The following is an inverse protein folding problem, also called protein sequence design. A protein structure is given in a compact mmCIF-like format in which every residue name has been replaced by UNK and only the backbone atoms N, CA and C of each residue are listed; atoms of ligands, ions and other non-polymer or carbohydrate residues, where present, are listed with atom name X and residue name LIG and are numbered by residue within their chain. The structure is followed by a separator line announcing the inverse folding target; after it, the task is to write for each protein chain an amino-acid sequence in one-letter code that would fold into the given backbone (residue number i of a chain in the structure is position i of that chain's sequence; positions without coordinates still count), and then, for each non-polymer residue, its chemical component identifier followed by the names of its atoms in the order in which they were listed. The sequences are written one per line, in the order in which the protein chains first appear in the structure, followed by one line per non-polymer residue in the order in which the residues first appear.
data_IF_293574599292
#
_entry.id   IF_293574599292
#
_cell.length_a   1.000
_cell.length_b   1.000
_cell.length_c   1.000
_cell.angle_alpha   90.00
_cell.angle_beta   90.00
_cell.angle_gamma   90.00
#
_symmetry.space_group_name_H-M   'P 1'
#
loop_
_entity.id
_entity.type
_entity.pdbx_description
1 polymer ?
#
# COMPACT_ATOMS: atom_id res chain seq x y z
N UNK A 1 -53.92 26.04 13.91
CA UNK A 1 -54.96 26.72 14.08
C UNK A 1 -55.48 28.29 14.07
N UNK A 2 -56.25 28.72 12.65
CA UNK A 2 -56.32 30.11 12.61
C UNK A 2 -56.80 30.75 13.84
N UNK A 3 -56.38 31.87 14.20
CA UNK A 3 -57.17 32.24 15.78
C UNK A 3 -58.06 33.00 15.67
N UNK A 4 -58.38 33.73 14.70
CA UNK A 4 -60.11 34.10 14.62
C UNK A 4 -61.23 33.66 13.94
N UNK A 5 -60.94 32.43 13.30
CA UNK A 5 -62.05 31.90 12.19
C UNK A 5 -62.07 30.70 12.36
N UNK A 6 -61.02 29.83 13.48
CA UNK A 6 -61.07 28.64 14.49
C UNK A 6 -61.00 27.51 12.96
N UNK A 7 -60.26 27.75 11.73
CA UNK A 7 -59.96 26.88 10.75
C UNK A 7 -58.61 26.01 10.64
N UNK A 8 -58.48 24.67 10.53
CA UNK A 8 -57.28 24.05 10.85
C UNK A 8 -56.95 24.11 9.73
N UNK A 9 -55.44 24.57 8.91
CA UNK A 9 -54.64 24.55 7.93
C UNK A 9 -53.87 23.46 7.74
N UNK A 10 -53.38 22.56 7.50
CA UNK A 10 -52.66 21.34 7.53
C UNK A 10 -51.57 21.67 6.40
N UNK A 11 -51.33 22.33 5.83
CA UNK A 11 -50.50 23.22 5.02
C UNK A 11 -49.68 24.31 5.42
N UNK A 12 -50.15 25.03 6.41
CA UNK A 12 -49.74 26.79 6.66
C UNK A 12 -47.98 26.22 6.46
N UNK A 13 -47.79 25.19 7.21
CA UNK A 13 -45.68 25.47 7.56
C UNK A 13 -45.08 25.65 6.59
N UNK A 14 -45.89 24.78 5.04
CA UNK A 14 -44.87 24.85 3.80
C UNK A 14 -45.07 26.87 3.29
N UNK A 15 -46.10 27.22 3.78
CA UNK A 15 -46.19 28.90 3.05
C UNK A 15 -45.66 29.85 3.84
N UNK A 16 -45.08 29.67 4.98
CA UNK A 16 -44.42 30.79 5.69
C UNK A 16 -42.74 30.37 5.78
N UNK A 17 -41.84 30.93 5.55
CA UNK A 17 -40.51 31.18 5.53
C UNK A 17 -40.24 30.52 7.28
N UNK A 18 -39.42 29.03 7.42
CA UNK A 18 -39.08 28.51 8.34
C UNK A 18 -38.16 29.73 9.58
N UNK A 19 -38.51 29.68 10.69
CA UNK A 19 -37.57 30.82 11.65
C UNK A 19 -36.37 30.09 11.32
N UNK A 20 -35.21 30.98 11.03
CA UNK A 20 -34.04 30.54 10.35
C UNK A 20 -33.26 30.95 11.86
N UNK A 21 -32.89 29.52 12.02
CA UNK A 21 -31.65 29.27 13.08
C UNK A 21 -30.85 30.46 13.70
N UNK A 22 -30.66 30.72 14.87
CA UNK A 22 -29.41 31.70 15.23
C UNK A 22 -28.22 31.11 14.52
N UNK A 23 -27.58 32.40 13.70
CA UNK A 23 -26.32 32.05 13.42
C UNK A 23 -25.26 31.89 14.80
N UNK A 24 -24.47 30.32 14.76
CA UNK A 24 -23.51 30.42 15.96
C UNK A 24 -22.54 31.30 15.78
N UNK A 25 -22.51 32.66 16.64
CA UNK A 25 -21.96 34.19 16.46
C UNK A 25 -20.17 33.43 16.90
N UNK A 26 -19.33 32.09 16.49
CA UNK A 26 -18.64 31.52 17.28
C UNK A 26 -17.51 30.64 16.35
N UNK A 27 -16.80 30.87 15.46
CA UNK A 27 -16.37 29.57 15.14
C UNK A 27 -16.08 28.56 15.86
N UNK A 28 -16.43 27.06 15.11
CA UNK A 28 -16.39 26.20 15.15
C UNK A 28 -15.30 25.63 14.34
N UNK A 29 -14.08 25.47 15.22
CA UNK A 29 -13.06 25.08 14.46
C UNK A 29 -13.08 23.49 15.10
N UNK A 30 -13.68 22.46 13.72
CA UNK A 30 -13.22 21.43 14.15
C UNK A 30 -11.61 20.74 13.88
N UNK A 31 -11.05 19.76 15.01
CA UNK A 31 -9.69 19.39 14.33
C UNK A 31 -10.06 17.96 13.46
N UNK A 32 -10.57 17.77 11.96
CA UNK A 32 -10.44 17.33 11.59
C UNK A 32 -8.69 16.25 10.78
N UNK A 33 -8.95 14.78 11.10
CA UNK A 33 -7.29 14.38 10.45
C UNK A 33 -7.78 13.36 9.79
N UNK A 34 -7.45 12.71 8.73
CA UNK A 34 -7.52 11.59 7.30
C UNK A 34 -6.87 10.50 7.75
N UNK A 35 -6.94 10.24 8.42
CA UNK A 35 -6.07 8.53 8.37
C UNK A 35 -5.98 8.39 7.07
N UNK A 36 -4.52 8.08 6.58
CA UNK A 36 -4.30 7.20 5.61
C UNK A 36 -3.27 6.35 5.58
N UNK A 37 -3.03 5.86 4.86
CA UNK A 37 -1.25 4.26 5.05
C UNK A 37 -0.74 5.06 3.59
N UNK A 38 0.58 5.88 4.40
CA UNK A 38 1.19 6.72 3.22
C UNK A 38 2.11 5.10 3.07
N UNK A 39 2.60 5.33 1.55
CA UNK A 39 3.42 4.05 1.50
C UNK A 39 4.91 4.84 0.23
N UNK A 40 5.77 4.43 0.67
CA UNK A 40 7.06 5.27 -0.06
C UNK A 40 7.37 4.47 -1.36
N UNK A 41 7.32 4.88 -2.37
CA UNK A 41 7.92 4.30 -3.76
C UNK A 41 9.28 4.78 -4.12
N UNK A 42 9.89 4.37 -4.19
CA UNK A 42 11.34 4.82 -4.98
C UNK A 42 11.42 4.66 -6.49
N UNK A 43 11.88 5.68 -6.85
CA UNK A 43 12.28 5.77 -8.72
C UNK A 43 13.65 6.10 -8.74
N UNK A 44 13.72 5.40 -9.91
CA UNK A 44 15.50 5.18 -10.26
C UNK A 44 15.25 5.76 -11.70
N UNK A 45 16.87 7.03 -12.10
CA UNK A 45 16.81 7.31 -13.43
C UNK A 45 17.46 6.47 -14.30
N UNK A 46 17.81 6.75 -15.31
CA UNK A 46 18.75 5.48 -16.33
C UNK A 46 20.09 6.03 -16.02
N UNK A 47 20.79 5.41 -15.69
CA UNK A 47 22.72 5.76 -15.48
C UNK A 47 22.94 5.26 -16.88
N UNK A 48 23.93 6.15 -17.48
CA UNK A 48 24.87 5.64 -18.36
C UNK A 48 26.01 5.57 -18.30
N UNK A 49 26.51 4.22 -19.17
CA UNK A 49 28.28 4.29 -18.93
C UNK A 49 28.42 4.21 -20.33
N UNK A 50 30.07 4.49 -20.19
CA UNK A 50 30.64 4.19 -21.74
C UNK A 50 32.34 4.27 -21.59
N UNK A 51 32.60 2.95 -22.37
CA UNK A 51 33.85 2.16 -22.38
C UNK A 51 34.70 2.76 -24.06
N UNK A 52 36.07 3.15 -23.78
CA UNK A 52 36.72 3.70 -24.78
C UNK A 52 37.89 2.57 -24.99
N UNK A 53 38.14 2.07 -26.21
CA UNK A 53 39.40 1.22 -26.19
C UNK A 53 40.38 1.86 -26.57
N UNK A 54 41.45 1.46 -25.87
CA UNK A 54 43.21 2.38 -26.14
C UNK A 54 43.77 1.70 -27.24
N UNK A 55 44.20 2.72 -27.53
CA UNK A 55 44.85 2.69 -29.32
C UNK A 55 45.71 3.56 -29.08
N UNK A 56 46.67 3.83 -30.21
CA UNK A 56 47.43 4.54 -30.98
C UNK A 56 46.51 5.65 -31.25
N UNK A 57 47.04 6.63 -30.91
CA UNK A 57 45.89 8.05 -31.43
C UNK A 57 44.81 8.72 -30.52
N UNK A 58 44.30 7.51 -29.76
CA UNK A 58 43.54 7.33 -28.77
C UNK A 58 43.72 7.86 -27.17
N UNK A 59 43.48 9.27 -26.29
CA UNK A 59 43.07 9.35 -25.24
C UNK A 59 42.87 8.59 -24.48
N UNK A 60 43.19 7.45 -23.64
CA UNK A 60 42.10 6.88 -22.50
C UNK A 60 42.88 6.86 -20.84
N UNK A 61 42.07 7.31 -20.16
CA UNK A 61 42.79 7.78 -18.93
C UNK A 61 42.37 6.30 -18.21
N UNK A 62 43.25 5.49 -17.52
CA UNK A 62 43.47 4.16 -16.68
C UNK A 62 43.71 4.28 -15.13
N UNK A 63 43.99 5.49 -15.11
CA UNK A 63 44.60 5.88 -13.46
C UNK A 63 43.34 5.47 -12.51
N UNK A 64 42.04 5.35 -12.79
CA UNK A 64 40.96 4.77 -11.65
C UNK A 64 40.55 3.31 -11.85
N UNK A 65 41.48 3.06 -13.10
CA UNK A 65 41.05 1.64 -13.60
C UNK A 65 41.24 0.25 -12.25
N UNK A 66 39.94 -0.74 -11.90
CA UNK A 66 40.45 -1.76 -11.19
C UNK A 66 40.51 -3.42 -12.09
N UNK A 67 41.90 -3.73 -11.68
CA UNK A 67 42.12 -5.01 -11.77
C UNK A 67 41.45 -5.91 -11.20
N UNK A 68 40.69 -6.81 -11.73
CA UNK A 68 40.39 -7.61 -11.34
C UNK A 68 40.41 -8.87 -11.49
N UNK A 69 40.82 -10.27 -10.47
CA UNK A 69 40.80 -11.90 -10.71
C UNK A 69 39.60 -12.59 -11.26
N UNK A 70 39.35 -13.49 -12.27
CA UNK A 70 38.28 -14.06 -12.46
C UNK A 70 37.68 -14.83 -11.19
N UNK A 71 36.64 -14.85 -10.71
CA UNK A 71 35.87 -16.09 -10.13
C UNK A 71 35.44 -17.24 -11.21
N UNK A 72 34.75 -18.06 -10.06
CA UNK A 72 33.82 -19.14 -10.46
C UNK A 72 32.84 -18.58 -11.49
N UNK A 73 32.64 -18.77 -13.02
CA UNK A 73 31.72 -18.54 -13.21
C UNK A 73 30.65 -19.44 -13.17
N UNK A 74 29.10 -18.70 -12.83
CA UNK A 74 28.28 -19.33 -12.44
C UNK A 74 27.07 -19.43 -13.56
N UNK A 75 26.68 -20.45 -13.94
CA UNK A 75 25.49 -20.61 -15.29
C UNK A 75 24.14 -20.35 -14.97
N UNK A 76 23.84 -20.13 -16.02
CA UNK A 76 22.37 -19.46 -15.96
C UNK A 76 21.47 -20.70 -14.84
N UNK A 77 21.57 -22.22 -15.42
CA UNK A 77 21.10 -23.21 -14.94
C UNK A 77 21.55 -23.26 -13.66
N UNK A 78 22.41 -23.10 -12.64
CA UNK A 78 22.80 -23.06 -11.38
C UNK A 78 22.41 -22.17 -10.80
N UNK A 79 22.22 -21.05 -11.46
CA UNK A 79 20.74 -20.25 -10.82
C UNK A 79 19.86 -20.57 -10.20
N UNK A 80 19.17 -20.60 -11.57
CA UNK A 80 18.06 -21.66 -11.78
C UNK A 80 17.09 -22.39 -10.56
N UNK A 81 18.23 -23.77 -10.95
CA UNK A 81 18.29 -24.57 -10.02
C UNK A 81 18.43 -24.23 -8.63
N UNK A 82 19.07 -23.09 -8.28
CA UNK A 82 19.10 -22.34 -6.85
C UNK A 82 18.27 -21.88 -6.26
N UNK A 83 17.36 -21.40 -7.08
CA UNK A 83 16.53 -20.43 -6.89
C UNK A 83 15.11 -21.42 -7.00
N UNK A 84 15.18 -22.86 -7.95
CA UNK A 84 13.52 -23.69 -7.69
C UNK A 84 13.79 -24.12 -5.87
N UNK A 85 15.26 -25.41 -5.84
CA UNK A 85 15.72 -25.52 -4.85
C UNK A 85 14.51 -24.64 -3.66
N UNK A 86 14.98 -23.57 -3.32
CA UNK A 86 14.37 -22.40 -2.21
C UNK A 86 13.31 -21.75 -2.38
N UNK A 87 12.52 -21.81 -3.60
CA UNK A 87 10.95 -21.76 -3.33
C UNK A 87 10.39 -23.06 -3.13
N UNK A 88 10.79 -24.28 -3.27
CA UNK A 88 9.89 -25.14 -3.36
C UNK A 88 10.30 -25.26 -1.66
N UNK A 89 11.26 -25.05 -0.80
CA UNK A 89 11.15 -25.04 0.39
C UNK A 89 10.74 -24.16 1.25
N UNK A 90 10.25 -22.56 0.43
CA UNK A 90 9.36 -21.92 0.89
C UNK A 90 7.85 -22.24 0.84
N UNK A 91 7.83 -22.69 -0.24
CA UNK A 91 6.32 -22.88 -0.28
C UNK A 91 5.82 -24.37 0.35
N UNK A 92 6.75 -25.51 0.69
CA UNK A 92 6.61 -26.15 1.64
C UNK A 92 6.41 -25.77 3.00
N UNK A 93 6.91 -25.08 3.54
CA UNK A 93 6.71 -24.21 4.78
C UNK A 93 5.39 -23.13 4.51
N UNK A 94 4.95 -22.42 3.81
CA UNK A 94 3.48 -22.11 3.27
C UNK A 94 2.53 -22.51 3.52
N UNK A 95 2.81 -23.74 3.07
CA UNK A 95 1.43 -24.91 2.49
C UNK A 95 1.31 -25.37 4.13
N UNK A 96 2.13 -25.94 5.19
CA UNK A 96 2.01 -26.06 6.13
C UNK A 96 1.92 -25.22 6.75
N UNK A 97 1.71 -23.77 7.18
CA UNK A 97 1.70 -22.71 7.93
C UNK A 97 0.15 -22.25 7.83
N UNK A 98 -0.46 -22.42 6.39
CA UNK A 98 -1.66 -22.09 6.12
C UNK A 98 -2.57 -23.44 6.19
N UNK A 99 -2.02 -24.73 6.57
CA UNK A 99 -2.60 -26.10 7.07
C UNK A 99 -3.13 -25.37 8.62
N UNK A 100 -2.16 -25.50 9.43
CA UNK A 100 -1.97 -24.87 10.80
C UNK A 100 -2.63 -23.77 11.20
N UNK A 101 -2.91 -22.75 10.28
CA UNK A 101 -4.22 -21.53 10.24
C UNK A 101 -5.39 -22.35 9.78
N UNK A 102 -5.90 -23.08 8.93
CA UNK A 102 -7.29 -23.78 8.59
C UNK A 102 -7.43 -24.03 10.07
N UNK A 103 -6.51 -25.43 10.87
CA UNK A 103 -6.62 -26.18 11.87
C UNK A 103 -7.18 -25.29 13.18
N UNK A 104 -6.48 -24.34 13.26
CA UNK A 104 -6.83 -23.39 14.45
C UNK A 104 -8.16 -22.80 14.28
N UNK A 105 -8.28 -22.11 13.04
CA UNK A 105 -9.61 -21.61 12.86
C UNK A 105 -11.08 -22.75 13.18
N UNK A 106 -11.08 -23.66 12.18
CA UNK A 106 -11.85 -24.77 12.78
C UNK A 106 -11.70 -25.13 14.37
N UNK A 107 -11.14 -25.38 15.10
CA UNK A 107 -10.91 -25.63 16.37
C UNK A 107 -11.64 -25.00 17.11
N UNK A 108 -11.07 -23.29 16.80
CA UNK A 108 -12.35 -22.22 17.80
C UNK A 108 -13.26 -22.51 17.08
N UNK A 109 -13.66 -22.60 15.87
CA UNK A 109 -15.43 -22.47 15.79
C UNK A 109 -15.53 -23.92 16.67
N UNK A 110 -14.95 -24.76 16.83
CA UNK A 110 -15.85 -26.33 17.47
C UNK A 110 -15.64 -25.30 19.17
N UNK A 111 -14.62 -24.92 19.34
CA UNK A 111 -15.45 -24.64 20.77
C UNK A 111 -16.43 -23.42 21.36
N UNK A 112 -16.40 -22.62 20.05
CA UNK A 112 -17.58 -21.73 20.35
C UNK A 112 -18.91 -22.27 20.17
N UNK A 113 -18.98 -23.59 19.57
CA UNK A 113 -19.85 -24.12 19.38
C UNK A 113 -20.82 -25.19 20.35
N UNK A 114 -19.54 -25.26 21.30
CA UNK A 114 -19.63 -26.18 22.66
C UNK A 114 -20.28 -25.52 23.92
N UNK A 115 -19.20 -24.36 23.84
CA UNK A 115 -19.48 -23.26 25.16
C UNK A 115 -21.34 -22.92 25.17
#
# INVERSE_FOLDING_TARGET
KHRLTGVEFHHAAVQTLPKKRPVRGVEVCSHQTQTLELKSQSQQCSVSASTQMTGIGCYAQCGNDRLVTPGKYITADEVHDRRLKAVICLQSFARRWLAQQAVQRLRRQRQSRLA
#
